data_IF_095179147571
#
_entry.id   IF_095179147571
#
_cell.length_a   1.000
_cell.length_b   1.000
_cell.length_c   1.000
_cell.angle_alpha   90.00
_cell.angle_beta   90.00
_cell.angle_gamma   90.00
#
_symmetry.space_group_name_H-M   'P 1'
#
loop_
_entity.id
_entity.type
_entity.pdbx_description
1 polymer ?
#
# COMPACT_ATOMS: atom_id res chain seq x y z
N UNK A 1 -4.40 -18.13 -2.44
CA UNK A 1 -4.02 -17.38 -1.10
C UNK A 1 -3.28 -16.06 -1.52
N UNK A 2 -3.25 -15.59 -0.50
CA UNK A 2 -2.05 -14.01 -0.02
C UNK A 2 -1.72 -13.56 0.28
N UNK A 3 -0.50 -13.22 0.10
CA UNK A 3 0.60 -12.42 1.65
C UNK A 3 0.37 -11.31 1.21
N UNK A 4 0.14 -10.72 2.87
CA UNK A 4 0.40 -9.50 2.93
C UNK A 4 1.62 -9.30 3.57
N UNK A 5 2.23 -8.05 3.74
CA UNK A 5 3.48 -7.06 4.21
C UNK A 5 2.88 -5.69 4.28
N UNK A 6 3.03 -5.11 5.01
CA UNK A 6 2.12 -3.69 4.87
C UNK A 6 3.77 -2.73 4.89
N UNK A 7 4.17 -1.93 3.90
CA UNK A 7 5.06 -1.21 3.55
C UNK A 7 4.95 0.27 4.48
N UNK A 8 3.66 0.80 4.52
CA UNK A 8 3.17 1.72 5.82
C UNK A 8 3.49 3.29 5.19
N UNK A 9 4.44 3.46 4.86
CA UNK A 9 4.86 4.59 4.49
C UNK A 9 5.75 4.94 3.38
N UNK A 10 6.07 6.20 2.64
CA UNK A 10 7.06 6.38 1.92
C UNK A 10 8.58 6.24 2.08
N UNK A 11 9.11 5.73 0.99
CA UNK A 11 11.06 6.12 1.56
C UNK A 11 11.23 7.00 2.38
N UNK A 12 11.23 8.42 2.50
CA UNK A 12 11.71 9.54 2.84
C UNK A 12 11.12 9.34 4.58
N UNK A 13 10.03 9.10 4.46
CA UNK A 13 9.40 8.81 6.05
C UNK A 13 9.68 7.71 6.87
N UNK A 14 10.77 6.83 6.46
CA UNK A 14 10.50 5.31 6.65
C UNK A 14 10.88 5.61 8.39
N UNK A 15 12.41 6.16 8.21
CA UNK A 15 12.93 6.39 9.94
C UNK A 15 12.23 6.97 10.80
N UNK A 16 11.32 7.92 10.56
CA UNK A 16 10.57 8.72 11.96
C UNK A 16 9.50 7.46 11.81
N UNK A 17 8.68 7.02 10.75
CA UNK A 17 7.29 6.08 10.87
C UNK A 17 7.78 5.20 11.36
N UNK A 18 8.49 4.13 11.23
CA UNK A 18 9.04 2.84 11.65
C UNK A 18 10.55 2.64 11.76
N UNK A 19 10.76 3.23 13.04
CA UNK A 19 12.85 3.41 12.85
C UNK A 19 13.38 1.75 12.66
N UNK A 20 12.68 1.00 13.39
CA UNK A 20 13.38 -0.73 13.24
C UNK A 20 12.63 -1.29 12.00
N UNK A 21 12.45 -0.46 11.00
CA UNK A 21 12.09 -1.44 9.78
C UNK A 21 13.05 -0.70 8.57
N UNK A 22 12.95 -1.51 7.27
CA UNK A 22 13.68 -0.90 6.41
C UNK A 22 12.58 -0.75 5.03
N UNK A 23 12.66 0.09 4.22
CA UNK A 23 11.93 0.11 3.18
C UNK A 23 12.25 -0.62 2.23
N UNK A 24 13.22 -1.15 1.86
CA UNK A 24 13.58 -2.04 0.69
C UNK A 24 13.59 -3.35 0.99
N UNK A 25 13.64 -3.77 2.62
CA UNK A 25 13.53 -5.13 3.38
C UNK A 25 12.13 -5.44 2.99
N UNK A 26 11.16 -4.53 2.72
CA UNK A 26 9.64 -4.86 2.58
C UNK A 26 9.33 -5.34 1.60
N UNK A 27 10.18 -4.69 0.41
CA UNK A 27 9.63 -4.81 -1.50
C UNK A 27 10.60 -5.88 -1.29
N UNK A 28 11.73 -6.24 -0.83
CA UNK A 28 12.48 -7.56 -0.91
C UNK A 28 11.30 -8.50 -0.97
N UNK A 29 11.39 -8.39 0.44
CA UNK A 29 10.46 -9.81 0.97
C UNK A 29 8.88 -10.16 0.01
N UNK A 30 8.25 -9.21 -0.05
CA UNK A 30 6.99 -9.56 -1.44
C UNK A 30 7.57 -9.82 -2.51
N UNK A 31 8.97 -9.46 -3.42
CA UNK A 31 9.47 -9.40 -4.12
C UNK A 31 9.56 -11.44 -4.12
N UNK A 32 10.55 -11.65 -3.25
CA UNK A 32 10.84 -12.73 -3.29
C UNK A 32 9.66 -13.87 -2.58
N UNK A 33 8.79 -13.33 -2.39
CA UNK A 33 7.19 -14.29 -2.03
C UNK A 33 7.01 -15.02 -3.17
N UNK A 34 6.81 -13.21 -4.57
CA UNK A 34 6.99 -13.97 -5.51
C UNK A 34 7.65 -14.81 -6.36
N UNK A 35 8.73 -14.96 -6.55
CA UNK A 35 9.93 -15.76 -6.74
C UNK A 35 10.28 -17.03 -6.25
N UNK A 36 9.57 -17.33 -4.86
CA UNK A 36 9.31 -18.68 -4.11
C UNK A 36 8.14 -19.45 -4.83
N UNK A 37 6.92 -18.73 -4.91
CA UNK A 37 5.79 -19.12 -5.66
C UNK A 37 4.88 -17.93 -6.17
N UNK A 38 5.31 -18.16 -7.65
CA UNK A 38 4.38 -16.98 -8.39
C UNK A 38 3.11 -17.34 -8.67
N UNK A 39 2.15 -17.56 -7.91
CA UNK A 39 1.01 -17.98 -8.14
C UNK A 39 0.01 -17.43 -7.03
N UNK A 40 0.75 -17.29 -5.85
CA UNK A 40 -0.04 -16.37 -4.82
C UNK A 40 0.39 -15.30 -5.32
N UNK A 41 -0.33 -14.27 -4.55
CA UNK A 41 -1.17 -12.91 -4.45
C UNK A 41 -0.60 -12.22 -3.20
N UNK A 42 0.13 -10.65 -3.54
CA UNK A 42 1.02 -10.16 -2.76
C UNK A 42 0.08 -8.86 -2.46
N UNK A 43 0.26 -8.69 -1.72
CA UNK A 43 -0.79 -7.51 -0.73
C UNK A 43 0.39 -6.29 0.09
N UNK A 44 -0.19 -4.91 -0.47
CA UNK A 44 1.24 -4.08 0.18
C UNK A 44 0.11 -3.02 0.96
N UNK A 45 -0.16 -2.28 2.02
CA UNK A 45 -0.40 -1.12 2.37
C UNK A 45 0.36 -0.13 2.72
N UNK A 46 -0.07 0.95 2.74
CA UNK A 46 0.07 2.24 2.93
C UNK A 46 -0.53 3.55 3.56
N UNK A 47 -0.24 4.50 4.36
CA UNK A 47 -0.91 5.74 5.34
C UNK A 47 -0.86 6.86 3.99
N UNK A 48 -1.84 8.00 4.16
CA UNK A 48 -1.36 9.37 3.89
C UNK A 48 -1.89 9.92 4.67
N UNK A 49 -0.94 11.46 5.26
CA UNK A 49 -1.18 12.37 6.19
C UNK A 49 -0.15 12.31 6.74
N UNK A 50 1.06 11.69 6.59
CA UNK A 50 2.49 11.82 7.94
C UNK A 50 3.32 12.83 7.62
N UNK A 51 3.33 13.50 6.15
CA UNK A 51 4.02 14.05 5.80
C UNK A 51 4.67 14.15 4.32
N UNK A 52 4.47 12.75 3.56
CA UNK A 52 4.34 12.94 2.57
C UNK A 52 4.22 13.88 1.49
N UNK A 53 4.95 13.58 0.01
CA UNK A 53 4.55 14.54 -1.09
C UNK A 53 4.10 13.70 -2.20
N UNK A 54 2.64 14.26 -2.81
CA UNK A 54 2.48 13.23 -4.06
C UNK A 54 3.34 12.75 -4.64
N UNK A 55 4.67 13.25 -5.14
CA UNK A 55 5.54 12.73 -5.75
C UNK A 55 5.98 11.33 -4.91
N UNK A 56 6.17 11.44 -3.60
CA UNK A 56 7.10 10.55 -2.82
C UNK A 56 5.62 8.94 -3.03
N UNK A 57 3.95 9.73 -3.29
CA UNK A 57 3.34 8.21 -3.29
C UNK A 57 3.41 7.49 -5.05
N UNK A 58 3.73 8.71 -5.61
CA UNK A 58 3.56 8.08 -7.13
C UNK A 58 4.97 7.18 -7.28
N UNK A 59 5.93 7.33 -6.54
CA UNK A 59 7.49 6.48 -6.72
C UNK A 59 7.27 5.44 -5.69
N UNK A 60 6.34 5.54 -4.44
CA UNK A 60 5.82 4.15 -3.56
C UNK A 60 5.22 3.11 -4.41
N UNK A 61 4.05 3.98 -5.17
CA UNK A 61 3.25 2.79 -6.07
C UNK A 61 4.00 2.39 -6.99
N UNK A 62 5.21 2.91 -7.37
CA UNK A 62 6.13 2.15 -8.67
C UNK A 62 6.82 1.38 -8.36
N UNK A 63 7.30 1.54 -6.87
CA UNK A 63 8.41 0.46 -6.62
C UNK A 63 7.58 -0.77 -5.94
N UNK A 64 5.96 -0.41 -5.47
CA UNK A 64 5.24 -1.76 -5.05
C UNK A 64 5.49 -2.20 -6.31
N UNK A 65 5.21 -1.49 -7.81
CA UNK A 65 4.78 -2.82 -8.99
C UNK A 65 6.08 -2.94 -9.11
N UNK A 66 7.28 -2.75 -9.51
CA UNK A 66 8.56 -2.76 -9.64
C UNK A 66 8.88 -4.43 -8.67
N UNK A 67 8.12 -4.74 -7.72
CA UNK A 67 8.18 -5.66 -7.16
C UNK A 67 7.30 -6.76 -7.02
N UNK A 68 6.45 -6.54 -8.06
CA UNK A 68 5.11 -7.81 -7.91
C UNK A 68 3.94 -7.59 -7.37
N UNK A 69 4.03 -6.53 -6.71
CA UNK A 69 2.50 -6.61 -5.90
C UNK A 69 1.46 -6.51 -6.59
N UNK A 70 0.31 -7.33 -5.89
CA UNK A 70 -0.59 -7.38 -7.09
C UNK A 70 -2.19 -6.36 -6.69
N UNK A 71 -1.74 -5.77 -5.02
CA UNK A 71 -3.32 -5.75 -4.60
C UNK A 71 -2.52 -4.55 -3.73
N UNK A 72 -3.16 -3.02 -3.66
CA UNK A 72 -2.63 -1.93 -2.90
C UNK A 72 -3.76 -1.23 -2.18
N UNK A 73 -3.61 -1.79 -1.11
CA UNK A 73 -4.60 -0.38 0.42
C UNK A 73 -3.91 0.43 0.35
N UNK A 74 -4.53 1.81 0.41
CA UNK A 74 -4.18 3.21 0.66
C UNK A 74 -5.46 4.37 1.66
N UNK A 75 -4.65 4.38 3.01
CA UNK A 75 -5.53 4.82 4.10
C UNK A 75 -5.25 6.14 4.41
N UNK A 76 -6.24 6.61 5.44
CA UNK A 76 -5.59 7.84 6.05
C UNK A 76 -4.62 7.80 7.33
N UNK A 77 -4.29 8.24 7.89
CA UNK A 77 -3.21 7.98 9.10
C UNK A 77 -4.17 8.97 10.10
N UNK A 78 -4.67 8.03 11.50
CA UNK A 78 -4.96 8.33 12.49
C UNK A 78 -4.28 8.29 13.56
N UNK A 79 -3.27 9.25 14.29
CA UNK A 79 -2.49 9.13 15.41
C UNK A 79 -3.76 8.02 16.95
N UNK A 80 -3.16 6.93 17.08
CA UNK A 80 -3.69 6.70 18.27
C UNK A 80 -3.48 7.06 19.43
N UNK A 81 -2.58 7.68 19.64
CA UNK A 81 -2.32 8.60 20.81
C UNK A 81 -1.34 9.55 21.25
N UNK A 82 -1.53 10.28 22.20
CA UNK A 82 -0.18 11.47 22.56
C UNK A 82 1.49 11.05 22.41
N UNK A 83 1.19 9.70 22.26
CA UNK A 83 3.23 9.21 22.42
C UNK A 83 3.20 8.77 20.84
N UNK A 84 1.87 9.08 19.61
CA UNK A 84 2.54 8.69 18.21
C UNK A 84 2.74 9.75 17.30
N UNK A 85 3.30 9.92 16.45
CA UNK A 85 2.85 10.92 15.01
C UNK A 85 1.40 11.83 15.48
N UNK A 86 2.06 13.23 15.25
CA UNK A 86 0.47 13.47 14.98
C UNK A 86 0.21 13.72 13.35
N UNK A 87 -1.08 13.82 13.45
CA UNK A 87 -1.93 13.60 11.75
C UNK A 87 -1.09 15.04 11.03
N UNK A 88 -0.86 14.90 10.15
CA UNK A 88 0.41 15.96 9.18
C UNK A 88 -0.66 16.75 8.62
N UNK A 89 -1.61 16.03 7.64
CA UNK A 89 -2.52 16.35 6.79
C UNK A 89 -3.86 15.67 6.84
N UNK A 90 -5.66 16.01 7.02
CA UNK A 90 -6.48 14.84 6.52
C UNK A 90 -6.41 15.16 4.90
N UNK A 91 -6.58 14.01 4.04
CA UNK A 91 -6.17 13.49 2.58
C UNK A 91 -7.68 13.69 2.01
N UNK A 92 -7.77 14.51 1.19
CA UNK A 92 -9.18 14.43 0.85
C UNK A 92 -9.45 12.99 -0.17
N UNK A 93 -10.81 12.57 -0.16
CA UNK A 93 -11.33 11.78 -0.54
C UNK A 93 -10.66 11.72 -2.36
N UNK A 94 -10.76 12.86 -3.04
CA UNK A 94 -10.38 13.42 -4.55
C UNK A 94 -8.89 12.81 -4.37
N UNK A 95 -8.41 12.94 -3.65
CA UNK A 95 -7.09 13.15 -3.86
C UNK A 95 -6.73 11.39 -3.78
N UNK A 96 -7.39 10.65 -2.54
CA UNK A 96 -7.12 8.90 -3.02
C UNK A 96 -8.01 8.32 -4.19
N UNK A 97 -8.69 8.93 -4.64
CA UNK A 97 -9.29 8.49 -5.80
C UNK A 97 -8.46 8.60 -6.74
N UNK A 98 -7.15 10.18 -7.02
CA UNK A 98 -6.73 10.61 -8.16
C UNK A 98 -5.14 8.62 -8.01
N UNK A 99 -4.47 8.74 -7.00
CA UNK A 99 -3.35 7.85 -6.36
C UNK A 99 -4.66 5.84 -6.77
N UNK A 100 -5.39 6.01 -6.81
CA UNK A 100 -5.92 4.70 -7.16
C UNK A 100 -6.18 4.39 -8.40
N UNK A 101 -6.92 5.69 -9.24
CA UNK A 101 -6.52 5.79 -10.72
C UNK A 101 -5.49 5.50 -11.59
N UNK A 102 -4.22 6.23 -10.49
CA UNK A 102 -3.16 6.02 -11.53
C UNK A 102 -2.72 4.88 -11.29
N UNK A 103 -2.70 3.95 -10.19
CA UNK A 103 -2.14 2.36 -9.79
C UNK A 103 -2.85 1.63 -10.58
N UNK A 104 -4.26 1.88 -10.92
CA UNK A 104 -5.09 0.86 -11.60
C UNK A 104 -5.04 1.27 -13.12
N UNK A 105 -5.01 2.27 -13.47
CA UNK A 105 -4.45 2.66 -14.76
C UNK A 105 -3.27 3.15 -15.37
N UNK A 106 -2.34 3.64 -14.76
CA UNK A 106 -1.14 3.60 -15.59
C UNK A 106 -0.12 2.36 -15.06
N UNK A 107 -0.28 1.72 -13.39
CA UNK A 107 0.91 0.90 -13.20
C UNK A 107 0.50 -0.58 -13.41
N UNK A 108 -1.24 -0.41 -13.85
CA UNK A 108 -2.13 -2.22 -13.98
C UNK A 108 -2.02 -2.80 -12.47
N UNK A 109 -2.23 -2.09 -11.45
CA UNK A 109 -2.30 -2.97 -10.29
C UNK A 109 -3.53 -3.77 -10.56
N UNK A 110 -3.71 -5.37 -9.76
CA UNK A 110 -4.92 -6.34 -10.04
C UNK A 110 -5.96 -5.48 -9.43
N UNK A 111 -5.93 -4.29 -8.19
CA UNK A 111 -6.52 -3.63 -7.36
C UNK A 111 -6.05 -2.66 -6.53
N UNK A 112 -6.53 -1.48 -6.54
CA UNK A 112 -6.17 -0.48 -5.47
C UNK A 112 -7.25 -0.07 -4.32
N UNK A 113 -7.11 -0.17 -3.67
CA UNK A 113 -8.41 0.25 -2.57
C UNK A 113 -7.90 1.36 -1.77
N UNK A 114 -8.67 2.51 -1.99
CA UNK A 114 -7.95 3.55 -1.71
C UNK A 114 -9.08 4.29 -1.41
N UNK A 115 -9.37 5.24 -0.11
CA UNK A 115 -10.00 6.07 0.84
C UNK A 115 -9.56 5.81 1.87
N UNK A 116 -9.83 7.33 2.70
CA UNK A 116 -9.86 7.40 4.07
C UNK A 116 -10.34 6.70 4.97
N UNK A 117 -11.19 5.57 4.93
CA UNK A 117 -11.63 4.79 5.91
C UNK A 117 -11.05 3.45 5.19
N UNK A 118 -9.93 3.46 4.10
CA UNK A 118 -9.32 1.47 4.07
C UNK A 118 -8.56 1.65 5.13
N UNK A 119 -8.37 0.48 5.52
CA UNK A 119 -7.73 -0.48 6.31
C UNK A 119 -6.85 -2.04 5.73
N UNK A 120 -6.29 -2.34 5.88
CA UNK A 120 -5.08 -3.37 5.69
C UNK A 120 -6.44 -4.54 5.30
N UNK A 121 -7.29 -4.77 6.30
CA UNK A 121 -8.82 -6.07 6.18
C UNK A 121 -9.85 -5.36 5.31
N UNK A 122 -9.52 -4.07 4.95
CA UNK A 122 -11.22 -3.70 4.31
C UNK A 122 -11.60 -4.29 2.80
N UNK A 123 -12.54 -4.21 2.61
CA UNK A 123 -12.51 -5.11 1.56
C UNK A 123 -11.85 -6.57 1.12
N UNK A 124 -11.98 -7.25 2.35
CA UNK A 124 -11.17 -8.99 2.06
C UNK A 124 -11.74 -9.66 1.27
N UNK A 125 -13.33 -9.79 1.23
CA UNK A 125 -14.39 -10.15 0.29
C UNK A 125 -14.18 -10.28 -0.88
N UNK A 126 -14.18 -8.39 -1.29
CA UNK A 126 -13.88 -8.28 -2.70
C UNK A 126 -12.66 -9.03 -3.09
N UNK A 127 -11.72 -8.87 -2.44
CA UNK A 127 -10.41 -9.44 -2.75
C UNK A 127 -10.38 -10.80 -3.44
N UNK A 128 -11.26 -11.54 -2.21
CA UNK A 128 -11.38 -13.17 -2.63
C UNK A 128 -12.23 -13.13 -3.94
N UNK A 129 -13.22 -12.29 -4.55
CA UNK A 129 -13.97 -12.54 -5.46
C UNK A 129 -12.87 -12.27 -7.02
N UNK A 130 -12.15 -11.17 -6.36
CA UNK A 130 -10.82 -11.05 -7.50
C UNK A 130 -9.87 -12.02 -8.00
N UNK A 131 -9.64 -12.75 -6.51
CA UNK A 131 -8.77 -13.75 -6.80
C UNK A 131 -9.49 -15.19 -7.26
N UNK A 132 -11.08 -14.93 -7.10
CA UNK A 132 -11.43 -16.43 -8.14
C UNK A 132 -11.81 -15.60 -9.36
N UNK A 133 -12.02 -14.64 -9.97
CA UNK A 133 -11.98 -13.84 -11.35
C UNK A 133 -10.43 -14.13 -11.86
N UNK A 134 -9.76 -13.55 -11.22
CA UNK A 134 -8.27 -13.50 -11.99
C UNK A 134 -7.20 -15.17 -11.35
N UNK A 135 -7.70 -16.48 -11.97
CA UNK A 135 -7.28 -17.08 -11.09
C UNK A 135 -5.60 -17.57 -11.72
N UNK A 136 -4.83 -18.03 -10.81
CA UNK A 136 -3.36 -18.25 -11.03
C UNK A 136 -2.85 -19.49 -10.95
#
# INVERSE_FOLDING_TARGET
MCIRDSIETVSSLYKKVRPQGKYERTLELLKRTKDYSPKVYTKSGFMLGLGEKDEDVLSLLKDLKSNFVDIVTIGQYLSPGPNHLPVQRFVSPSKFNHFKVFGEKNLDFMQVVSSPLTRSSYHAEEIQKLMKKYPR
#
